data_IF_449496843510
#
_entry.id   IF_449496843510
#
_cell.length_a   1.000
_cell.length_b   1.000
_cell.length_c   1.000
_cell.angle_alpha   90.00
_cell.angle_beta   90.00
_cell.angle_gamma   90.00
#
_symmetry.space_group_name_H-M   'P 1'
#
loop_
_entity.id
_entity.type
_entity.pdbx_description
1 polymer ?
#
# COMPACT_ATOMS: atom_id res chain seq x y z
N UNK A 1 28.77 -12.38 -55.47
CA UNK A 1 27.93 -12.74 -54.60
C UNK A 1 28.48 -12.76 -52.91
N UNK A 2 28.72 -11.71 -52.38
CA UNK A 2 29.54 -11.48 -51.08
C UNK A 2 28.20 -11.98 -50.12
N UNK A 3 28.65 -13.10 -49.26
CA UNK A 3 28.18 -13.35 -48.23
C UNK A 3 28.33 -12.15 -46.83
N UNK A 4 27.07 -11.83 -46.55
CA UNK A 4 26.94 -11.23 -45.30
C UNK A 4 27.02 -12.14 -44.16
N UNK A 5 28.17 -11.99 -43.28
CA UNK A 5 28.42 -12.83 -42.52
C UNK A 5 27.55 -12.48 -41.37
N UNK A 6 26.71 -13.81 -41.07
CA UNK A 6 25.68 -14.25 -39.81
C UNK A 6 26.53 -13.98 -38.62
N UNK A 7 26.54 -12.77 -37.87
CA UNK A 7 26.72 -12.28 -36.63
C UNK A 7 26.14 -13.14 -36.13
N UNK A 8 25.82 -14.22 -35.13
CA UNK A 8 25.29 -14.26 -34.37
C UNK A 8 25.06 -13.52 -32.84
N UNK A 9 24.23 -12.99 -32.31
CA UNK A 9 23.86 -11.85 -31.73
C UNK A 9 24.96 -12.35 -29.97
N UNK A 10 25.90 -11.76 -29.86
CA UNK A 10 26.67 -12.16 -28.78
C UNK A 10 25.62 -12.02 -27.68
N UNK A 11 25.32 -13.13 -27.08
CA UNK A 11 24.89 -13.45 -25.54
C UNK A 11 24.79 -12.51 -24.52
N UNK A 12 24.06 -11.40 -24.44
CA UNK A 12 24.80 -10.75 -23.08
C UNK A 12 24.45 -11.68 -21.98
N UNK A 13 25.45 -12.43 -21.41
CA UNK A 13 24.52 -12.30 -19.90
C UNK A 13 24.45 -11.25 -19.02
N UNK A 14 23.16 -10.87 -18.37
CA UNK A 14 23.11 -10.31 -17.95
C UNK A 14 23.67 -9.66 -16.55
N UNK A 15 24.47 -8.29 -16.43
CA UNK A 15 25.04 -8.33 -15.32
C UNK A 15 24.46 -8.07 -14.10
N UNK A 16 25.06 -8.27 -13.05
CA UNK A 16 23.95 -7.62 -11.30
C UNK A 16 23.22 -7.04 -11.25
N UNK A 17 23.74 -5.65 -11.63
CA UNK A 17 22.88 -4.74 -12.11
C UNK A 17 21.61 -4.23 -12.50
N UNK A 18 22.26 -4.96 -13.62
CA UNK A 18 20.44 -5.40 -14.42
C UNK A 18 19.73 -6.40 -14.14
N UNK A 19 20.23 -7.28 -13.66
CA UNK A 19 19.20 -8.00 -12.50
C UNK A 19 18.48 -7.50 -11.92
N UNK A 20 19.00 -6.60 -10.84
CA UNK A 20 18.43 -5.99 -9.82
C UNK A 20 17.23 -4.87 -10.50
N UNK A 21 18.02 -4.38 -11.85
CA UNK A 21 17.05 -3.21 -12.03
C UNK A 21 15.76 -4.19 -12.62
N UNK A 22 15.61 -4.77 -13.82
CA UNK A 22 15.27 -5.92 -14.09
C UNK A 22 13.89 -6.33 -12.71
N UNK A 23 14.46 -6.75 -11.93
CA UNK A 23 13.30 -7.25 -10.60
C UNK A 23 13.11 -6.09 -9.40
N UNK A 24 13.71 -4.87 -9.83
CA UNK A 24 12.76 -3.77 -9.20
C UNK A 24 11.79 -3.36 -10.48
N UNK A 25 11.94 -3.69 -11.59
CA UNK A 25 10.49 -3.17 -12.61
C UNK A 25 9.56 -4.14 -11.88
N UNK A 26 9.97 -5.24 -12.52
CA UNK A 26 9.00 -6.32 -12.27
C UNK A 26 8.04 -6.44 -11.20
N UNK A 27 8.66 -6.19 -9.77
CA UNK A 27 8.44 -5.65 -8.56
C UNK A 27 7.20 -4.44 -8.57
N UNK A 28 7.81 -3.43 -9.07
CA UNK A 28 6.61 -2.37 -9.24
C UNK A 28 5.71 -2.08 -10.27
N UNK A 29 5.78 -4.03 -11.33
CA UNK A 29 4.41 -3.99 -12.23
C UNK A 29 3.89 -5.12 -11.27
N UNK A 30 4.23 -5.86 -10.27
CA UNK A 30 3.59 -6.79 -9.16
C UNK A 30 2.78 -5.99 -8.55
N UNK A 31 3.20 -5.03 -7.50
CA UNK A 31 2.33 -4.06 -6.91
C UNK A 31 1.25 -3.12 -7.70
N UNK A 32 1.49 -2.55 -8.94
CA UNK A 32 -0.03 -2.66 -9.97
C UNK A 32 -0.29 -2.97 -10.03
N UNK A 33 -0.07 -4.41 -10.65
CA UNK A 33 -1.11 -5.46 -10.31
C UNK A 33 -2.09 -6.26 -9.38
N UNK A 34 -2.08 -5.90 -8.13
CA UNK A 34 -2.26 -6.39 -6.84
C UNK A 34 -3.91 -6.92 -6.81
N UNK A 35 -4.18 -6.03 -7.63
CA UNK A 35 -5.78 -6.26 -7.81
C UNK A 35 -6.40 -7.25 -9.02
N UNK A 36 -5.28 -8.06 -9.75
CA UNK A 36 -5.81 -8.43 -10.75
C UNK A 36 -5.72 -10.20 -10.67
N UNK A 37 -6.57 -10.69 -11.19
CA UNK A 37 -6.45 -11.92 -11.35
C UNK A 37 -5.34 -12.80 -10.72
N UNK A 38 -5.07 -13.28 -9.52
CA UNK A 38 -3.67 -13.76 -9.30
C UNK A 38 -2.64 -15.23 -10.18
N UNK A 39 -3.76 -16.08 -10.81
CA UNK A 39 -3.18 -16.81 -11.72
C UNK A 39 -2.38 -16.06 -13.25
N UNK A 40 -3.59 -14.78 -13.75
CA UNK A 40 -3.48 -14.57 -14.69
C UNK A 40 -1.98 -13.67 -14.70
N UNK A 41 -2.01 -12.64 -13.66
CA UNK A 41 -1.04 -11.67 -13.24
C UNK A 41 -0.21 -12.36 -13.35
N UNK A 42 0.55 -14.10 -12.94
CA UNK A 42 1.97 -15.12 -12.55
C UNK A 42 1.95 -14.79 -13.45
N UNK A 43 1.54 -15.53 -15.07
CA UNK A 43 1.12 -16.00 -16.02
C UNK A 43 2.04 -14.87 -17.08
N UNK A 44 1.39 -13.54 -16.72
CA UNK A 44 1.87 -12.47 -17.62
C UNK A 44 3.66 -12.21 -16.92
N UNK A 45 3.49 -12.03 -15.92
CA UNK A 45 4.78 -11.58 -14.99
C UNK A 45 5.87 -12.90 -15.65
N UNK A 46 5.59 -14.25 -15.66
CA UNK A 46 6.69 -15.12 -16.15
C UNK A 46 6.78 -14.85 -17.55
N UNK A 47 6.16 -14.76 -18.13
CA UNK A 47 6.03 -14.29 -20.12
C UNK A 47 6.73 -13.21 -19.97
N UNK A 48 5.96 -12.36 -19.64
CA UNK A 48 7.14 -10.89 -19.76
C UNK A 48 8.51 -11.29 -18.96
N UNK A 49 8.76 -11.80 -17.96
CA UNK A 49 10.27 -12.14 -17.37
C UNK A 49 11.17 -12.65 -19.05
N UNK A 50 10.35 -13.55 -19.04
CA UNK A 50 11.01 -14.74 -20.20
C UNK A 50 11.13 -13.46 -21.55
N UNK A 51 10.40 -13.28 -21.71
CA UNK A 51 10.54 -11.82 -23.02
C UNK A 51 11.71 -10.87 -22.93
N UNK A 52 11.50 -10.00 -21.39
CA UNK A 52 12.58 -9.12 -21.59
C UNK A 52 13.83 -9.79 -21.36
N UNK A 53 14.17 -10.97 -20.83
CA UNK A 53 15.73 -11.73 -20.58
C UNK A 53 15.92 -11.37 -21.85
N UNK A 54 15.42 -12.73 -22.78
CA UNK A 54 15.64 -13.01 -24.46
C UNK A 54 16.18 -11.49 -25.31
N UNK A 55 14.95 -10.48 -24.68
CA UNK A 55 15.19 -9.38 -25.55
C UNK A 55 16.26 -8.44 -25.07
N UNK A 56 16.47 -8.22 -24.14
CA UNK A 56 17.82 -7.99 -23.20
C UNK A 56 18.88 -8.65 -22.97
N UNK A 57 19.38 -9.90 -23.95
CA UNK A 57 20.58 -10.66 -24.31
C UNK A 57 20.68 -10.13 -25.55
N UNK A 58 19.87 -9.60 -26.34
CA UNK A 58 19.76 -9.45 -27.89
C UNK A 58 20.00 -7.79 -28.09
N UNK A 59 19.23 -6.75 -27.38
CA UNK A 59 19.68 -5.36 -27.04
C UNK A 59 19.82 -4.53 -26.46
N UNK A 60 20.02 -5.69 -24.92
CA UNK A 60 20.73 -5.00 -23.87
C UNK A 60 19.05 -4.52 -23.10
N UNK A 61 19.50 -4.47 -21.61
CA UNK A 61 18.01 -3.97 -20.64
C UNK A 61 17.57 -3.21 -20.45
N UNK A 62 18.26 -1.80 -20.93
CA UNK A 62 17.80 -0.18 -21.07
C UNK A 62 16.93 -0.15 -22.17
N UNK A 63 17.22 -0.78 -23.26
CA UNK A 63 16.05 -0.80 -25.01
C UNK A 63 15.28 -1.63 -24.42
N UNK A 64 15.29 -2.82 -23.80
CA UNK A 64 14.21 -3.44 -23.62
C UNK A 64 12.93 -3.04 -22.73
N UNK A 65 13.33 -2.09 -21.71
CA UNK A 65 12.71 -1.47 -21.13
C UNK A 65 11.96 -0.30 -21.58
N UNK A 66 12.91 0.00 -22.25
CA UNK A 66 12.47 1.36 -23.10
C UNK A 66 11.17 0.86 -23.81
N UNK A 67 10.94 -0.07 -24.74
CA UNK A 67 9.89 -0.78 -25.68
C UNK A 67 8.90 -1.10 -24.76
N UNK A 68 8.70 -1.52 -23.32
CA UNK A 68 8.02 -1.92 -22.98
C UNK A 68 7.16 -0.89 -22.00
N UNK A 69 8.16 0.32 -21.57
CA UNK A 69 7.62 1.47 -20.74
C UNK A 69 7.27 1.22 -18.89
N UNK A 70 6.59 1.91 -18.90
CA UNK A 70 6.51 2.14 -17.57
C UNK A 70 5.33 1.12 -16.92
N UNK A 71 5.96 0.45 -16.08
CA UNK A 71 5.19 -0.56 -15.84
C UNK A 71 3.57 -0.38 -14.92
N UNK A 72 3.58 0.68 -14.71
CA UNK A 72 1.95 1.43 -14.80
C UNK A 72 1.44 1.47 -15.33
N UNK A 73 1.30 1.72 -16.02
CA UNK A 73 1.12 2.18 -17.84
C UNK A 73 0.42 0.63 -18.29
N UNK A 74 1.30 -0.30 -17.92
CA UNK A 74 1.20 -1.75 -18.81
C UNK A 74 0.10 -2.09 -17.57
N UNK A 75 -0.24 -1.96 -16.75
CA UNK A 75 -0.73 -2.38 -15.60
C UNK A 75 -2.28 -2.15 -16.00
N UNK A 76 -1.97 -0.61 -16.39
CA UNK A 76 -3.48 -0.26 -16.73
C UNK A 76 -4.30 -0.50 -17.67
N UNK A 77 -3.05 -0.73 -19.01
CA UNK A 77 -3.84 -1.45 -20.17
C UNK A 77 -4.20 -2.87 -19.90
N UNK A 78 -3.37 -3.78 -19.30
CA UNK A 78 -4.03 -5.30 -18.31
C UNK A 78 -5.36 -4.68 -17.35
N UNK A 79 -5.40 -3.87 -17.29
CA UNK A 79 -7.08 -3.72 -16.62
C UNK A 79 -7.99 -3.23 -17.36
N UNK A 80 -7.68 -2.60 -18.64
CA UNK A 80 -8.48 -1.81 -19.26
C UNK A 80 -8.78 -3.10 -20.35
N UNK A 81 -8.03 -4.06 -20.65
CA UNK A 81 -8.57 -5.30 -21.08
C UNK A 81 -9.52 -6.56 -20.62
N UNK A 82 -10.02 -5.85 -18.89
CA UNK A 82 -10.64 -7.05 -18.64
C UNK A 82 -12.33 -6.84 -18.78
N UNK A 83 -12.70 -7.41 -18.88
CA UNK A 83 -14.26 -7.14 -19.53
C UNK A 83 -15.09 -6.71 -17.93
N UNK A 84 -14.76 -6.36 -16.94
CA UNK A 84 -15.40 -6.05 -15.89
C UNK A 84 -14.21 -5.35 -14.68
N UNK A 85 -14.69 -4.05 -14.62
CA UNK A 85 -14.53 -3.35 -13.69
C UNK A 85 -14.02 -3.42 -12.17
N UNK A 86 -12.95 -4.09 -11.76
CA UNK A 86 -12.75 -4.64 -10.29
C UNK A 86 -12.51 -3.94 -9.78
N UNK A 87 -13.16 -3.72 -7.85
CA UNK A 87 -12.56 -3.12 -6.98
C UNK A 87 -11.70 -2.82 -6.57
N UNK A 88 -10.71 -2.10 -5.96
CA UNK A 88 -9.48 -1.48 -6.00
C UNK A 88 -9.32 -2.10 -4.56
N UNK A 89 -9.24 -3.41 -3.99
CA UNK A 89 -9.50 -3.66 -2.42
C UNK A 89 -8.25 -3.04 -1.65
N UNK A 90 -6.80 -3.28 -2.70
CA UNK A 90 -5.37 -2.99 -2.11
C UNK A 90 -5.80 -1.51 -1.61
N UNK A 91 -5.91 -0.57 -2.32
CA UNK A 91 -6.31 0.74 -1.97
C UNK A 91 -7.16 1.16 -1.09
N UNK A 92 -8.48 -0.17 -0.73
CA UNK A 92 -9.26 0.24 0.54
C UNK A 92 -8.72 0.05 1.41
N UNK A 93 -7.87 -1.41 1.93
CA UNK A 93 -7.11 -1.85 2.85
C UNK A 93 -6.31 -0.75 3.36
N UNK A 94 -5.53 -0.45 2.10
CA UNK A 94 -4.15 0.91 2.65
C UNK A 94 -5.06 2.09 3.54
N UNK A 95 -5.79 2.53 2.58
CA UNK A 95 -6.83 3.75 3.34
C UNK A 95 -7.50 3.13 4.47
N UNK A 96 -7.91 1.92 4.58
CA UNK A 96 -8.70 1.88 5.90
C UNK A 96 -7.53 1.85 7.28
N UNK A 97 -5.92 1.18 6.72
CA UNK A 97 -5.21 1.04 7.48
C UNK A 97 -4.78 2.35 8.33
N UNK A 98 -4.39 3.62 7.11
CA UNK A 98 -3.96 4.60 7.34
C UNK A 98 -5.36 5.47 8.16
N UNK A 99 -6.32 5.74 7.51
CA UNK A 99 -6.86 6.73 8.15
C UNK A 99 -7.51 6.26 9.01
N UNK A 100 -8.40 4.99 8.73
CA UNK A 100 -9.49 4.26 9.45
C UNK A 100 -8.64 3.48 11.37
N UNK A 101 -7.56 3.61 10.99
CA UNK A 101 -6.38 2.85 12.31
C UNK A 101 -5.46 3.38 12.72
N UNK A 102 -4.60 3.79 11.61
CA UNK A 102 -3.35 4.85 12.46
C UNK A 102 -3.70 6.33 12.76
N UNK A 103 -4.58 6.69 12.19
CA UNK A 103 -4.56 8.45 12.24
C UNK A 103 -5.38 8.46 13.44
N UNK A 104 -6.41 7.61 13.90
CA UNK A 104 -7.08 7.91 15.25
C UNK A 104 -6.17 7.51 16.26
N UNK A 105 -6.00 6.50 16.15
CA UNK A 105 -4.53 6.15 17.49
C UNK A 105 -3.53 7.35 17.64
N UNK A 106 -3.06 7.79 16.57
CA UNK A 106 -1.56 8.98 16.63
C UNK A 106 -2.74 10.07 17.63
N UNK A 107 -3.66 10.40 16.87
CA UNK A 107 -4.82 11.80 17.79
C UNK A 107 -5.01 11.59 18.70
N UNK A 108 -4.96 10.07 19.29
CA UNK A 108 -5.32 9.71 21.01
C UNK A 108 -4.46 9.33 21.52
N UNK A 109 -3.21 9.20 21.24
CA UNK A 109 -1.83 8.98 21.46
C UNK A 109 -0.64 10.62 22.07
N UNK A 110 -1.19 11.41 20.47
CA UNK A 110 -1.12 12.66 20.67
C UNK A 110 -1.81 13.62 22.21
N UNK A 111 -3.42 13.53 22.11
CA UNK A 111 -3.67 14.05 22.95
C UNK A 111 -3.73 13.52 24.08
N UNK A 112 -3.13 12.36 24.22
CA UNK A 112 -3.14 12.02 25.98
C UNK A 112 -1.92 12.33 26.71
N UNK A 113 -1.14 12.62 25.84
CA UNK A 113 0.23 13.25 25.90
C UNK A 113 -0.05 15.16 26.38
N UNK A 114 -0.54 15.55 25.23
CA UNK A 114 -0.81 16.69 26.07
C UNK A 114 -1.77 16.45 26.82
N UNK A 115 -2.92 15.93 27.04
CA UNK A 115 -3.38 16.05 28.41
C UNK A 115 -2.55 15.81 29.79
N UNK A 116 -1.98 14.59 29.70
CA UNK A 116 -0.78 14.84 30.78
C UNK A 116 0.20 15.80 31.06
N UNK A 117 0.50 16.51 30.01
CA UNK A 117 1.04 17.86 30.29
C UNK A 117 1.03 19.03 30.40
N UNK A 118 -0.72 19.10 30.29
CA UNK A 118 -1.46 19.75 30.77
C UNK A 118 -1.84 19.78 32.66
N UNK A 119 -2.21 18.85 32.64
CA UNK A 119 -2.22 18.45 34.33
C UNK A 119 -0.97 18.38 35.11
N UNK A 120 -0.40 18.41 34.72
CA UNK A 120 1.30 18.16 35.13
C UNK A 120 1.62 20.17 35.16
N UNK A 121 0.94 20.50 34.49
CA UNK A 121 1.60 22.18 34.07
C UNK A 121 0.39 22.63 35.09
N UNK A 122 -1.12 22.23 35.53
CA UNK A 122 -1.38 22.87 36.36
C UNK A 122 -1.70 22.62 37.87
N UNK A 123 0.26 21.60 38.05
CA UNK A 123 0.24 20.87 39.51
C UNK A 123 -0.12 19.60 40.31
N UNK A 124 -0.60 18.55 38.88
CA UNK A 124 -0.84 17.43 38.85
C UNK A 124 -2.47 17.34 39.62
N UNK A 125 -2.48 16.14 39.83
CA UNK A 125 -3.37 15.67 40.27
C UNK A 125 -4.38 14.58 39.48
N UNK A 126 -5.16 14.05 40.08
CA UNK A 126 -6.62 12.88 38.78
C UNK A 126 -7.47 13.88 38.25
N UNK A 127 -7.57 13.66 37.13
CA UNK A 127 -8.68 14.45 36.19
C UNK A 127 -9.68 13.65 35.70
N UNK A 128 -11.01 13.42 35.46
CA UNK A 128 -11.91 12.92 34.64
C UNK A 128 -12.07 13.78 33.16
N UNK A 129 -12.03 13.20 32.15
CA UNK A 129 -12.24 13.96 30.72
C UNK A 129 -12.64 12.99 29.77
N UNK A 130 -12.60 13.22 28.74
CA UNK A 130 -13.60 12.32 27.68
C UNK A 130 -12.78 12.76 26.64
N UNK A 131 -12.37 11.68 25.60
CA UNK A 131 -11.77 11.44 24.43
C UNK A 131 -12.61 11.19 23.36
N UNK A 132 -13.72 11.69 22.22
CA UNK A 132 -15.19 10.97 21.62
C UNK A 132 -16.33 10.87 22.31
N UNK A 133 -16.26 11.30 23.75
CA UNK A 133 -17.09 10.50 24.37
C UNK A 133 -16.88 9.38 25.31
N UNK A 134 -15.56 8.58 24.85
CA UNK A 134 -14.77 7.93 25.84
C UNK A 134 -14.43 8.53 27.22
N UNK A 135 -14.85 8.24 28.34
CA UNK A 135 -13.89 8.05 29.37
C UNK A 135 -12.93 7.73 29.27
N UNK A 136 -12.38 8.46 29.94
CA UNK A 136 -10.87 8.48 30.43
C UNK A 136 -10.32 9.37 31.74
N UNK A 137 -9.84 8.50 32.42
CA UNK A 137 -9.21 9.14 34.14
C UNK A 137 -7.52 9.24 33.86
N UNK A 138 -7.46 10.47 34.01
CA UNK A 138 -5.99 10.76 33.82
C UNK A 138 -5.44 11.11 35.22
N UNK A 139 -4.27 10.16 35.90
CA UNK A 139 -3.27 10.61 36.94
C UNK A 139 -1.93 11.20 37.00
N UNK A 140 -1.63 11.88 37.50
CA UNK A 140 -0.18 12.60 37.54
C UNK A 140 -0.16 13.25 38.75
N UNK A 141 0.74 12.19 39.89
CA UNK A 141 1.24 12.52 41.18
C UNK A 141 2.35 12.46 40.77
N UNK A 142 3.22 12.91 42.49
CA UNK A 142 4.54 12.75 42.77
C UNK A 142 4.83 11.35 42.65
N UNK A 143 4.34 10.02 42.78
CA UNK A 143 4.62 9.11 42.81
C UNK A 143 3.95 7.89 41.80
N UNK A 144 3.18 8.78 40.77
CA UNK A 144 2.53 7.72 39.56
C UNK A 144 1.80 8.76 38.85
N UNK A 145 2.12 8.16 37.67
CA UNK A 145 1.86 8.48 36.12
C UNK A 145 0.90 7.33 35.66
N UNK A 146 -0.45 7.80 35.65
CA UNK A 146 -0.80 6.19 35.30
C UNK A 146 -2.54 6.64 34.33
N UNK A 147 -3.08 6.64 33.57
CA UNK A 147 -3.60 6.53 32.43
C UNK A 147 -5.22 5.59 32.40
N UNK A 148 -6.44 5.41 32.66
CA UNK A 148 -7.53 4.22 32.60
C UNK A 148 -8.51 5.40 31.36
N UNK A 149 -8.11 3.98 30.21
CA UNK A 149 -9.56 4.41 29.83
C UNK A 149 -10.95 3.11 29.43
N UNK A 150 -11.29 3.63 29.19
CA UNK A 150 -12.87 2.31 29.54
C UNK A 150 -13.23 2.17 27.80
N UNK A 151 -13.10 1.92 27.41
CA UNK A 151 -13.62 0.85 26.12
C UNK A 151 -14.70 0.60 25.95
N UNK A 152 -16.06 1.19 25.88
CA UNK A 152 -17.53 1.08 25.70
C UNK A 152 -17.64 0.56 24.62
N UNK A 153 -18.51 -0.45 24.16
CA UNK A 153 -19.30 -0.80 23.03
C UNK A 153 -19.36 0.43 21.70
N UNK A 154 -19.97 1.29 22.60
CA UNK A 154 -19.63 2.78 21.27
C UNK A 154 -18.63 3.20 20.42
N UNK A 155 -17.28 3.45 21.56
CA UNK A 155 -15.80 3.21 20.74
C UNK A 155 -15.75 2.41 19.83
N UNK A 156 -15.66 0.88 20.15
CA UNK A 156 -15.77 -0.52 18.82
C UNK A 156 -16.83 0.02 17.85
N UNK A 157 -17.61 0.41 18.24
CA UNK A 157 -18.69 0.60 17.05
C UNK A 157 -18.43 1.62 15.97
N UNK A 158 -17.81 2.70 16.77
CA UNK A 158 -17.00 4.15 16.16
C UNK A 158 -15.81 3.47 15.00
N UNK A 159 -15.30 2.84 15.76
CA UNK A 159 -13.45 2.37 15.05
C UNK A 159 -14.04 1.61 13.93
N UNK A 160 -14.56 0.80 14.19
CA UNK A 160 -14.70 0.29 13.19
C UNK A 160 -16.14 0.53 12.24
N UNK A 161 -16.75 1.03 11.90
CA UNK A 161 -17.69 2.24 11.53
C UNK A 161 -16.87 3.12 10.27
N UNK A 162 -15.44 3.46 11.26
CA UNK A 162 -14.54 4.30 10.33
C UNK A 162 -13.32 3.74 9.53
N UNK A 163 -12.98 2.60 10.22
CA UNK A 163 -12.26 1.57 8.91
C UNK A 163 -13.40 0.68 8.12
N UNK A 164 -14.69 0.38 8.63
CA UNK A 164 -15.66 0.21 7.10
C UNK A 164 -15.56 1.29 5.87
N UNK A 165 -16.03 2.28 6.56
CA UNK A 165 -15.99 3.77 5.76
C UNK A 165 -14.69 3.84 4.34
N UNK A 166 -13.67 4.10 5.25
CA UNK A 166 -12.41 4.20 5.04
C UNK A 166 -11.91 3.18 3.75
N UNK A 167 -12.72 2.07 4.25
CA UNK A 167 -12.25 0.74 3.27
C UNK A 167 -13.12 1.13 1.57
N UNK A 168 -14.45 1.20 2.23
CA UNK A 168 -15.40 1.06 1.39
C UNK A 168 -15.35 2.41 -0.01
N UNK A 169 -14.45 3.80 0.64
CA UNK A 169 -13.91 4.74 0.13
C UNK A 169 -12.62 4.16 -0.82
N UNK A 170 -12.27 3.86 -0.36
CA UNK A 170 -10.48 3.68 -0.85
C UNK A 170 -10.39 2.38 -1.77
N UNK A 171 -11.85 0.93 -1.42
CA UNK A 171 -12.12 0.02 -2.69
C UNK A 171 -12.80 0.26 -3.49
N UNK A 172 -13.79 1.42 -3.78
CA UNK A 172 -14.82 2.07 -4.55
C UNK A 172 -16.00 1.04 -5.01
N UNK A 173 -15.91 0.33 -3.96
CA UNK A 173 -16.89 -0.85 -3.63
C UNK A 173 -18.49 -0.28 -4.10
N UNK A 174 -18.86 0.80 -4.38
CA UNK A 174 -20.28 1.47 -5.35
C UNK A 174 -19.80 1.47 -6.88
N UNK A 175 -18.83 1.32 -7.22
CA UNK A 175 -18.68 1.12 -8.98
C UNK A 175 -19.05 -0.40 -9.26
N UNK A 176 -19.22 -1.35 -8.15
CA UNK A 176 -19.39 -2.82 -8.52
C UNK A 176 -21.15 -2.88 -8.85
N UNK A 177 -21.73 -2.04 -8.44
CA UNK A 177 -23.63 -1.52 -8.54
C UNK A 177 -23.82 -0.66 -10.10
N UNK A 178 -22.67 -0.36 -11.18
CA UNK A 178 -22.93 0.06 -12.28
C UNK A 178 -22.36 -0.82 -13.36
N UNK A 179 -21.84 -1.69 -13.48
CA UNK A 179 -21.78 -3.14 -14.74
C UNK A 179 -21.91 -4.08 -13.59
#
# INVERSE_FOLDING_TARGET
MTTVPDVAPAQHRLARHERIRLWWWLLRLETAMQDYPAREARRIRRELRASLRDEAAAVGLDEALRGVGSPRRLAAAYFAELDRERPRWTDGAVLAGLVGLVLPVHLWLAWQLGALNAIEAMGGGVVETSWLGTPVTLTHTEDTIAMQTSVGWGGLLLSAGLVLVTFALGSRVWRLRGA
#
